data_IF_752613891077
#
_entry.id   IF_752613891077
#
_cell.length_a   1.000
_cell.length_b   1.000
_cell.length_c   1.000
_cell.angle_alpha   90.00
_cell.angle_beta   90.00
_cell.angle_gamma   90.00
#
_symmetry.space_group_name_H-M   'P 1'
#
loop_
_entity.id
_entity.type
_entity.pdbx_description
1 polymer ?
#
# COMPACT_ATOMS: atom_id res chain seq x y z
N UNK A 1 9.40 -1.35 -7.98
CA UNK A 1 10.83 -1.25 -6.53
C UNK A 1 10.24 -1.25 -5.01
N UNK A 2 9.14 -0.25 -5.22
CA UNK A 2 8.75 -0.18 -3.78
C UNK A 2 7.75 -1.57 -3.71
N UNK A 3 7.37 -2.43 -4.56
CA UNK A 3 6.54 -3.75 -3.63
C UNK A 3 7.44 -4.84 -3.71
N UNK A 4 8.64 -4.77 -3.81
CA UNK A 4 9.61 -5.62 -4.19
C UNK A 4 10.23 -5.29 -2.25
N UNK A 5 10.62 -4.17 -2.15
CA UNK A 5 10.83 -3.91 -1.28
C UNK A 5 10.05 -4.07 0.30
N UNK A 6 8.64 -4.08 0.33
CA UNK A 6 7.62 -4.63 0.99
C UNK A 6 7.45 -5.85 0.60
N UNK A 7 7.77 -6.47 0.20
CA UNK A 7 7.77 -7.83 0.20
C UNK A 7 9.36 -8.44 1.15
N UNK A 8 10.03 -8.20 0.51
CA UNK A 8 11.38 -8.33 1.92
C UNK A 8 11.44 -7.83 2.61
N UNK A 9 10.77 -6.42 3.51
CA UNK A 9 10.46 -6.05 4.41
C UNK A 9 9.43 -7.13 5.45
N UNK A 10 8.34 -7.61 5.06
CA UNK A 10 7.16 -8.07 5.36
C UNK A 10 7.76 -9.71 5.17
N UNK A 11 8.77 -10.37 4.61
CA UNK A 11 9.11 -11.97 4.66
C UNK A 11 10.22 -11.54 6.01
N UNK A 12 10.77 -10.42 6.27
CA UNK A 12 11.60 -10.28 7.07
C UNK A 12 11.09 -9.95 8.29
N UNK A 13 9.53 -10.22 8.75
CA UNK A 13 8.72 -9.82 10.06
C UNK A 13 8.56 -8.77 10.04
N UNK A 14 8.55 -7.78 8.97
CA UNK A 14 7.62 -6.73 9.60
C UNK A 14 5.75 -7.24 9.66
N UNK A 15 5.19 -6.12 10.86
CA UNK A 15 3.72 -6.18 10.56
C UNK A 15 3.26 -5.47 9.94
N UNK A 16 4.12 -3.95 9.53
CA UNK A 16 3.31 -2.75 9.03
C UNK A 16 4.63 -2.04 8.17
N UNK A 17 3.64 -2.08 7.19
CA UNK A 17 4.65 -0.98 6.06
C UNK A 17 3.67 0.52 5.72
N UNK A 18 4.73 1.32 5.63
CA UNK A 18 3.72 2.55 5.67
C UNK A 18 4.44 3.32 3.60
N UNK A 19 3.67 3.93 3.60
CA UNK A 19 4.13 5.27 2.52
C UNK A 19 4.64 6.19 3.24
N UNK A 20 5.64 6.88 2.67
CA UNK A 20 5.91 8.42 3.12
C UNK A 20 4.73 9.42 3.16
N UNK A 21 4.82 10.18 4.11
CA UNK A 21 3.89 10.99 4.47
C UNK A 21 3.84 12.52 3.10
N UNK A 22 4.78 12.26 2.53
CA UNK A 22 5.09 13.14 1.08
C UNK A 22 4.43 12.65 -0.43
N UNK A 23 4.54 11.16 -0.10
CA UNK A 23 3.76 10.67 -1.31
C UNK A 23 2.47 10.61 -1.17
N UNK A 24 1.96 11.41 -2.01
CA UNK A 24 0.59 11.51 -2.72
C UNK A 24 0.57 10.68 -3.80
N UNK A 25 -0.51 11.32 -5.03
CA UNK A 25 -0.97 10.46 -6.87
C UNK A 25 -0.48 11.23 -7.14
N UNK A 26 0.82 10.72 -7.86
CA UNK A 26 1.70 11.54 -8.89
C UNK A 26 1.48 10.58 -9.68
N UNK A 27 1.55 10.81 -11.15
CA UNK A 27 1.28 10.24 -12.46
C UNK A 27 1.97 8.69 -12.47
N UNK A 28 3.39 8.92 -12.17
CA UNK A 28 4.72 7.69 -12.16
C UNK A 28 3.65 6.24 -11.11
N UNK A 29 3.51 6.72 -10.05
CA UNK A 29 2.64 6.44 -9.37
C UNK A 29 2.03 6.46 -8.14
N UNK A 30 0.60 6.21 -9.34
CA UNK A 30 -0.78 6.40 -9.19
C UNK A 30 -1.45 5.69 -7.71
N UNK A 31 -2.02 5.77 -7.04
CA UNK A 31 -3.17 4.79 -6.45
C UNK A 31 -3.43 3.63 -6.67
N UNK A 32 -3.80 3.74 -7.98
CA UNK A 32 -4.37 2.44 -9.11
C UNK A 32 -3.32 1.68 -9.07
N UNK A 33 -2.08 2.12 -9.94
CA UNK A 33 -1.08 1.08 -9.19
C UNK A 33 -0.11 0.73 -8.91
N UNK A 34 -0.15 1.71 -7.19
CA UNK A 34 0.81 1.42 -6.73
C UNK A 34 0.00 0.24 -5.33
N UNK A 35 -1.05 0.65 -5.14
CA UNK A 35 -1.79 -0.27 -3.79
C UNK A 35 -1.58 -1.83 -4.45
N UNK A 36 -2.36 -2.30 -5.45
CA UNK A 36 -2.61 -3.74 -5.70
C UNK A 36 -1.26 -4.28 -6.12
N UNK A 37 -0.23 -3.36 -6.65
CA UNK A 37 1.40 -3.93 -6.62
C UNK A 37 2.10 -4.26 -5.36
N UNK A 38 1.24 -3.33 -4.35
CA UNK A 38 2.21 -3.97 -2.73
C UNK A 38 1.37 -4.58 -2.36
N UNK A 39 -0.30 -5.06 -2.36
CA UNK A 39 -0.93 -5.90 -1.93
C UNK A 39 -0.45 -7.28 -2.70
N UNK A 40 -0.31 -7.41 -3.67
CA UNK A 40 0.42 -8.84 -4.99
C UNK A 40 1.38 -8.87 -3.87
N UNK A 41 2.82 -8.10 -3.27
CA UNK A 41 3.48 -8.65 -2.96
C UNK A 41 3.51 -8.77 -1.61
N UNK A 42 3.08 -8.16 -0.56
CA UNK A 42 2.26 -8.12 0.71
C UNK A 42 1.62 -9.78 0.93
N UNK A 43 0.51 -10.22 -0.06
CA UNK A 43 -0.27 -11.48 -0.25
C UNK A 43 0.78 -12.92 -0.61
N UNK A 44 1.93 -12.58 -1.34
CA UNK A 44 3.03 -13.47 -1.52
C UNK A 44 3.64 -13.53 -0.21
N UNK A 45 4.09 -12.62 0.23
CA UNK A 45 5.03 -12.30 2.08
C UNK A 45 4.17 -13.42 2.98
N UNK A 46 3.02 -12.69 3.01
CA UNK A 46 1.81 -13.23 4.05
C UNK A 46 1.67 -15.07 3.62
N UNK A 47 1.64 -15.29 2.09
CA UNK A 47 1.71 -16.96 2.43
C UNK A 47 3.43 -17.52 2.82
N UNK A 48 4.22 -16.66 2.78
CA UNK A 48 5.35 -17.52 3.06
C UNK A 48 5.99 -17.53 4.44
N UNK A 49 5.19 -16.33 4.95
CA UNK A 49 5.46 -16.50 6.63
C UNK A 49 4.23 -17.03 7.55
N UNK A 50 3.53 -16.68 6.77
CA UNK A 50 1.60 -17.83 7.74
C UNK A 50 1.32 -16.46 8.53
N UNK A 51 1.62 -15.62 8.50
CA UNK A 51 0.67 -14.30 9.49
C UNK A 51 0.64 -13.08 8.41
N UNK A 52 -0.05 -12.03 8.55
CA UNK A 52 -0.60 -10.86 7.85
C UNK A 52 0.11 -9.59 8.09
N UNK A 53 0.48 -9.03 6.90
CA UNK A 53 1.19 -7.84 7.28
C UNK A 53 0.02 -6.15 6.47
N UNK A 54 0.40 -5.84 6.96
CA UNK A 54 -0.73 -3.91 7.03
C UNK A 54 0.29 -3.22 6.02
N UNK A 55 0.07 -2.79 5.01
CA UNK A 55 0.30 -1.46 4.10
C UNK A 55 -0.65 -0.12 4.26
N UNK A 56 0.13 0.86 5.12
CA UNK A 56 -0.76 2.00 5.25
C UNK A 56 -0.26 2.76 4.18
N UNK A 57 -1.40 2.89 3.19
CA UNK A 57 -1.59 3.97 2.62
C UNK A 57 -1.46 5.35 2.52
N UNK A 58 -0.74 6.54 1.99
CA UNK A 58 -0.74 7.64 2.42
C UNK A 58 -1.80 7.83 1.11
N UNK A 59 -3.00 8.98 2.53
CA UNK A 59 -4.14 9.48 1.70
C UNK A 59 -3.76 10.80 2.06
N UNK A 60 -3.74 11.81 0.67
CA UNK A 60 -3.60 12.85 0.70
C UNK A 60 -4.06 14.20 -0.08
N UNK A 61 -4.85 15.11 -0.27
CA UNK A 61 -5.67 15.68 -1.15
C UNK A 61 -5.74 16.76 -0.65
N UNK A 62 -6.32 17.91 -1.77
CA UNK A 62 -7.01 18.65 -1.10
C UNK A 62 -8.96 18.19 -0.98
N UNK A 63 -10.02 18.49 -0.60
CA UNK A 63 -11.03 18.30 -0.40
C UNK A 63 -12.08 18.75 -1.47
N UNK A 64 -12.60 17.72 -2.29
CA UNK A 64 -13.50 16.76 -1.41
C UNK A 64 -12.40 15.53 -2.14
N UNK A 65 -11.18 15.51 -2.87
CA UNK A 65 -10.77 14.71 -3.66
C UNK A 65 -10.17 13.48 -2.15
N UNK A 66 -9.66 14.12 -1.32
CA UNK A 66 -9.09 13.64 -0.09
C UNK A 66 -9.81 12.28 0.23
N UNK A 67 -11.18 12.49 -0.05
CA UNK A 67 -12.48 11.20 0.25
C UNK A 67 -12.44 10.54 -0.73
N UNK A 68 -12.65 10.79 -1.47
CA UNK A 68 -12.75 10.12 -3.19
C UNK A 68 -11.50 9.09 -3.24
N UNK A 69 -10.23 9.37 -2.64
CA UNK A 69 -8.90 8.63 -2.72
C UNK A 69 -8.98 7.82 -1.96
N UNK A 70 -9.72 8.17 -0.53
CA UNK A 70 -9.65 7.02 0.57
C UNK A 70 -11.21 5.81 0.27
N UNK A 71 -12.03 6.43 -0.60
CA UNK A 71 -13.21 5.11 -0.99
C UNK A 71 -12.15 4.17 -2.21
N UNK A 72 -11.28 5.15 -3.22
CA UNK A 72 -10.97 4.19 -4.27
C UNK A 72 -9.93 3.61 -3.38
N UNK A 73 -8.73 3.77 -2.61
CA UNK A 73 -7.70 3.00 -1.77
C UNK A 73 -8.61 1.71 -1.32
N UNK A 74 -9.66 1.52 -0.80
CA UNK A 74 -10.25 0.16 -0.11
C UNK A 74 -11.10 -0.33 -1.14
N UNK A 75 -11.65 -0.13 -2.34
CA UNK A 75 -11.77 -0.18 -3.47
C UNK A 75 -10.65 -1.35 -4.37
N UNK A 76 -9.64 -0.80 -3.94
CA UNK A 76 -8.50 -1.51 -4.58
C UNK A 76 -7.74 -2.22 -3.39
N UNK A 77 -8.04 -2.56 -2.24
CA UNK A 77 -7.65 -3.46 -1.36
C UNK A 77 -7.02 -3.00 -0.25
N UNK A 78 -6.66 -1.69 0.11
CA UNK A 78 -6.06 -1.44 0.85
C UNK A 78 -6.04 -2.02 2.24
N UNK A 79 -5.95 -2.30 2.91
CA UNK A 79 -5.85 -3.03 4.62
C UNK A 79 -5.37 -2.12 5.65
N UNK A 80 -4.99 -0.83 5.68
CA UNK A 80 -4.21 0.15 6.75
C UNK A 80 -4.29 1.31 5.85
#
# INVERSE_FOLDING_TARGET
MGANLAYEAAVGGADIIKDDELLANPEFNTLEDRIPRFMEALDRADSEKGEKTLYTVNITDKLPQMFENAERAQELGANG
#
